data_IF_839515856501
#
_entry.id   IF_839515856501
#
_cell.length_a   1.000
_cell.length_b   1.000
_cell.length_c   1.000
_cell.angle_alpha   90.00
_cell.angle_beta   90.00
_cell.angle_gamma   90.00
#
_symmetry.space_group_name_H-M   'P 1'
#
loop_
_entity.id
_entity.type
_entity.pdbx_description
1 polymer ?
#
# COMPACT_ATOMS: atom_id res chain seq x y z
N UNK A 1 -0.90 12.85 -16.47
CA UNK A 1 -0.90 12.57 -15.35
C UNK A 1 -1.01 10.86 -15.05
N UNK A 2 0.45 10.33 -14.52
CA UNK A 2 0.15 9.07 -13.90
C UNK A 2 -0.94 8.76 -13.44
N UNK A 3 -1.80 7.85 -13.46
CA UNK A 3 -3.46 7.30 -12.31
C UNK A 3 -2.33 6.28 -11.41
N UNK A 4 -2.35 7.34 -9.99
CA UNK A 4 -1.57 7.00 -8.86
C UNK A 4 -2.39 6.54 -7.81
N UNK A 5 -4.05 6.24 -8.14
CA UNK A 5 -5.13 6.00 -7.41
C UNK A 5 -4.69 4.18 -6.55
N UNK A 6 -4.65 3.61 -7.81
CA UNK A 6 -4.29 2.14 -7.23
C UNK A 6 -2.86 2.17 -6.14
N UNK A 7 -1.89 2.41 -6.40
CA UNK A 7 -0.69 2.25 -5.61
C UNK A 7 -0.84 3.38 -4.04
N UNK A 8 -1.70 4.35 -4.39
CA UNK A 8 -2.24 4.91 -3.04
C UNK A 8 -3.38 4.21 -2.25
N UNK A 9 -4.07 3.91 -2.42
CA UNK A 9 -4.52 2.73 -2.42
C UNK A 9 -4.06 1.42 -1.22
N UNK A 10 -3.22 1.11 -2.38
CA UNK A 10 -2.75 -0.33 -1.53
C UNK A 10 -1.23 0.40 -0.75
N UNK A 11 -0.52 1.35 -0.50
CA UNK A 11 0.09 1.81 1.21
C UNK A 11 -0.83 2.37 1.87
N UNK A 12 -1.97 2.11 1.26
CA UNK A 12 -2.97 2.53 2.93
C UNK A 12 -3.05 1.42 3.39
N UNK A 13 -3.31 0.16 2.65
CA UNK A 13 -3.52 -0.86 3.25
C UNK A 13 -2.25 -1.91 3.93
N UNK A 14 -1.24 -1.01 3.43
CA UNK A 14 0.31 -1.51 4.02
C UNK A 14 0.53 -0.99 5.23
N UNK A 15 0.10 0.50 5.28
CA UNK A 15 0.62 1.02 6.31
C UNK A 15 1.01 0.97 7.93
N UNK A 16 -0.14 -0.24 8.38
CA UNK A 16 -0.05 -0.77 9.31
C UNK A 16 0.77 -1.87 9.89
N UNK A 17 2.06 -2.25 8.63
CA UNK A 17 2.94 -2.98 8.69
C UNK A 17 2.33 -4.84 8.89
N UNK A 18 1.25 -4.49 8.99
CA UNK A 18 1.09 -6.29 9.06
C UNK A 18 1.09 -6.72 7.50
N UNK A 19 1.05 -8.37 7.18
CA UNK A 19 0.85 -8.91 6.65
C UNK A 19 -0.30 -9.21 5.91
N UNK A 20 -0.63 -8.86 4.37
CA UNK A 20 -2.03 -8.57 3.61
C UNK A 20 -1.10 -9.61 2.63
N UNK A 21 -2.39 -10.70 2.40
CA UNK A 21 -1.88 -11.76 1.09
C UNK A 21 -2.11 -10.92 -0.35
N UNK A 22 -1.80 -11.12 -1.16
CA UNK A 22 -1.71 -11.16 -2.49
C UNK A 22 -3.43 -11.36 -2.77
N UNK A 23 -3.38 -11.77 -2.90
CA UNK A 23 -5.19 -12.41 -2.81
C UNK A 23 -6.25 -12.02 -2.22
N UNK A 24 -6.09 -11.37 -0.65
CA UNK A 24 -6.76 -10.70 -0.02
C UNK A 24 -7.07 -8.99 -0.74
N UNK A 25 -5.73 -8.27 -0.97
CA UNK A 25 -5.51 -7.15 -1.80
C UNK A 25 -6.17 -7.09 -3.09
N UNK A 26 -6.40 -8.42 -3.63
CA UNK A 26 -6.77 -8.70 -5.06
C UNK A 26 -8.62 -8.25 -5.05
N UNK A 27 -8.69 -8.88 -3.86
CA UNK A 27 -10.37 -9.39 -3.60
C UNK A 27 -10.89 -8.04 -3.49
N UNK A 28 -10.02 -6.94 -2.60
CA UNK A 28 -10.27 -6.03 -1.97
C UNK A 28 -10.60 -4.25 -2.61
N UNK A 29 -9.55 -4.98 -3.76
CA UNK A 29 -9.56 -3.74 -5.07
C UNK A 29 -10.02 -4.14 -6.77
N UNK A 30 -10.61 -5.46 -6.50
CA UNK A 30 -11.47 -6.08 -7.40
C UNK A 30 -10.31 -6.51 -8.70
N UNK A 31 -8.95 -6.69 -8.29
CA UNK A 31 -7.58 -6.87 -9.33
C UNK A 31 -6.96 -8.50 -9.16
N UNK A 32 -6.35 -8.75 -10.75
CA UNK A 32 -5.48 -9.99 -9.96
C UNK A 32 -4.57 -9.55 -9.26
N UNK A 33 -3.40 -11.04 -8.75
CA UNK A 33 -2.57 -10.80 -8.06
C UNK A 33 -1.72 -10.37 -8.89
N UNK A 34 -1.69 -10.42 -9.88
CA UNK A 34 -0.49 -9.99 -11.27
C UNK A 34 -0.46 -8.30 -11.10
N UNK A 35 -1.52 -8.13 -11.03
CA UNK A 35 -2.05 -6.63 -11.19
C UNK A 35 -1.36 -5.98 -9.64
N UNK A 36 -1.87 -6.41 -8.90
CA UNK A 36 -1.37 -5.80 -7.41
C UNK A 36 0.04 -6.10 -7.35
N UNK A 37 0.89 -7.20 -7.90
CA UNK A 37 2.23 -7.37 -8.36
C UNK A 37 2.90 -6.17 -8.86
N UNK A 38 2.08 -5.91 -9.75
CA UNK A 38 1.99 -3.96 -10.79
C UNK A 38 2.38 -3.25 -9.90
N UNK A 39 1.64 -2.85 -9.37
CA UNK A 39 1.55 -1.68 -8.41
C UNK A 39 2.24 -2.00 -6.89
N UNK A 40 2.87 -3.21 -6.88
CA UNK A 40 3.57 -3.33 -5.47
C UNK A 40 4.85 -2.77 -5.61
N UNK A 41 5.18 -2.93 -7.50
CA UNK A 41 6.67 -2.54 -7.97
C UNK A 41 6.29 -0.74 -8.45
N UNK A 42 5.51 -0.46 -8.15
CA UNK A 42 5.42 0.94 -8.27
C UNK A 42 5.58 1.20 -6.94
N UNK A 43 5.17 1.10 -6.21
CA UNK A 43 5.40 1.35 -4.92
C UNK A 43 6.79 1.79 -4.19
N UNK A 44 7.47 0.82 -4.78
CA UNK A 44 8.87 0.43 -4.49
C UNK A 44 9.97 1.36 -5.65
N UNK A 45 9.27 1.99 -6.63
CA UNK A 45 10.03 2.77 -7.48
C UNK A 45 9.48 3.98 -6.93
N UNK A 46 8.86 4.05 -5.88
CA UNK A 46 8.85 5.40 -4.94
C UNK A 46 9.38 5.24 -3.32
N UNK A 47 10.70 4.72 -3.72
CA UNK A 47 11.40 4.15 -2.63
C UNK A 47 11.09 3.54 -1.31
N UNK A 48 9.74 3.38 -1.31
CA UNK A 48 8.80 2.18 -0.51
C UNK A 48 9.47 0.72 -0.44
N UNK A 49 10.16 0.90 0.76
CA UNK A 49 10.61 -0.80 0.97
C UNK A 49 9.34 -1.73 1.64
N UNK A 50 8.98 -2.70 0.34
CA UNK A 50 7.75 -3.60 0.42
C UNK A 50 8.48 -4.89 0.65
N UNK A 51 8.10 -5.51 1.90
CA UNK A 51 8.52 -6.91 2.11
C UNK A 51 7.49 -7.85 1.20
N UNK A 52 7.91 -9.01 0.57
CA UNK A 52 7.40 -10.00 -0.29
C UNK A 52 7.92 -11.05 0.58
N UNK A 53 7.10 -12.01 1.10
CA UNK A 53 7.46 -13.56 1.68
C UNK A 53 6.16 -14.68 0.85
N UNK A 54 6.95 -15.62 0.22
CA UNK A 54 6.23 -16.73 -0.40
C UNK A 54 4.99 -17.20 0.71
N UNK A 55 3.95 -17.48 -0.03
CA UNK A 55 2.98 -18.20 1.25
C UNK A 55 2.15 -17.30 2.00
N UNK A 56 2.90 -15.72 2.29
CA UNK A 56 2.31 -14.93 3.25
C UNK A 56 1.37 -14.01 2.83
N UNK A 57 2.62 -13.56 1.71
CA UNK A 57 2.12 -11.77 0.96
C UNK A 57 3.00 -10.50 1.31
N UNK A 58 2.77 -9.38 1.38
CA UNK A 58 3.00 -8.16 1.33
C UNK A 58 3.21 -7.60 2.80
N UNK A 59 3.98 -6.94 3.29
CA UNK A 59 3.78 -5.76 4.61
C UNK A 59 5.30 -4.93 4.45
N UNK A 60 4.95 -4.03 5.17
CA UNK A 60 6.27 -2.71 5.40
C UNK A 60 7.04 -3.08 6.53
N UNK A 61 8.24 -2.80 6.26
CA UNK A 61 8.97 -3.49 7.71
C UNK A 61 8.77 -2.71 9.27
N UNK A 62 7.91 -1.46 8.72
CA UNK A 62 7.67 -0.77 10.00
C UNK A 62 6.16 0.26 9.61
N UNK A 63 5.57 0.17 10.39
CA UNK A 63 4.17 0.85 9.90
C UNK A 63 4.22 2.52 9.63
N UNK A 64 4.00 2.74 8.78
CA UNK A 64 3.84 4.33 8.49
C UNK A 64 3.02 4.75 8.52
N UNK A 65 3.09 6.11 9.11
CA UNK A 65 1.81 7.27 9.84
C UNK A 65 1.37 7.72 8.43
N UNK A 66 0.79 7.67 7.05
CA UNK A 66 0.31 8.67 6.25
C UNK A 66 0.06 10.02 6.68
N UNK A 67 -0.14 11.14 5.75
CA UNK A 67 -0.76 12.45 5.71
C UNK A 67 -1.70 12.39 5.79
N UNK A 68 -2.80 12.78 6.85
CA UNK A 68 -4.01 12.54 6.97
C UNK A 68 -4.61 14.51 6.73
N UNK A 69 -5.27 14.69 5.69
CA UNK A 69 -5.52 16.22 5.57
C UNK A 69 -6.35 17.23 6.50
N UNK A 70 -7.53 16.16 7.38
CA UNK A 70 -8.08 16.63 8.38
C UNK A 70 -7.55 16.60 9.61
N UNK A 71 -6.60 15.75 9.90
CA UNK A 71 -5.70 15.72 11.09
C UNK A 71 -4.57 16.92 11.35
N UNK A 72 -4.19 17.35 9.87
CA UNK A 72 -3.47 18.71 9.89
C UNK A 72 -4.26 19.61 10.46
N UNK A 73 -5.09 19.91 9.70
CA UNK A 73 -5.81 21.00 9.42
C UNK A 73 -6.44 21.23 11.20
N UNK A 74 -7.04 20.08 11.68
CA UNK A 74 -7.32 20.33 12.90
C UNK A 74 -6.17 20.57 13.94
N UNK A 75 -4.90 20.62 13.35
CA UNK A 75 -3.80 21.36 14.63
C UNK A 75 -3.27 22.48 14.22
N UNK A 76 -3.62 23.27 13.42
CA UNK A 76 -3.39 24.85 12.76
C UNK A 76 -4.86 25.57 13.36
N UNK A 77 -5.17 25.15 14.08
CA UNK A 77 -6.60 26.33 14.36
C UNK A 77 -6.22 26.55 16.12
#
# INVERSE_FOLDING_TARGET
>A
MKDTTVPLTLISLLADGEFHSGEQLGERLGMSRAAINKHIQTLRDWGVDVFTVPGKGYSLPEPIQLLDVDRIHSQTG
#
